data_IF_010539139335
#
_entry.id   IF_010539139335
#
_cell.length_a   1.000
_cell.length_b   1.000
_cell.length_c   1.000
_cell.angle_alpha   90.00
_cell.angle_beta   90.00
_cell.angle_gamma   90.00
#
_symmetry.space_group_name_H-M   'P 1'
#
loop_
_entity.id
_entity.type
_entity.pdbx_description
1 polymer ?
#
# COMPACT_ATOMS: atom_id res chain seq x y z
N UNK A 1 19.33 7.19 -28.06
CA UNK A 1 18.04 7.40 -27.08
C UNK A 1 18.30 7.00 -25.77
N UNK A 2 18.12 8.46 -25.53
CA UNK A 2 18.45 8.81 -23.71
C UNK A 2 17.74 7.71 -23.04
N UNK A 3 17.89 7.33 -21.63
CA UNK A 3 17.35 6.58 -20.69
C UNK A 3 15.83 6.74 -20.10
N UNK A 4 15.63 8.41 -20.17
CA UNK A 4 14.08 9.00 -20.36
C UNK A 4 13.73 8.62 -21.44
N UNK A 5 13.89 8.86 -22.62
CA UNK A 5 13.27 8.39 -23.82
C UNK A 5 12.86 6.72 -24.16
N UNK A 6 13.55 5.82 -23.64
CA UNK A 6 13.59 4.35 -23.55
C UNK A 6 12.38 4.53 -22.12
N UNK A 7 12.03 5.07 -21.11
CA UNK A 7 11.37 4.61 -20.37
C UNK A 7 10.19 5.71 -20.53
N UNK A 8 10.23 6.44 -21.72
CA UNK A 8 8.54 7.07 -21.81
C UNK A 8 8.08 5.86 -22.95
N UNK A 9 9.06 5.34 -23.71
CA UNK A 9 8.04 4.26 -24.11
C UNK A 9 7.98 2.76 -23.71
N UNK A 10 8.53 2.52 -22.53
CA UNK A 10 8.15 1.54 -21.60
C UNK A 10 6.62 2.13 -21.05
N UNK A 11 6.74 3.46 -20.72
CA UNK A 11 5.22 3.88 -20.18
C UNK A 11 4.41 3.79 -20.48
N UNK A 12 4.59 3.33 -22.61
CA UNK A 12 3.02 2.86 -23.62
C UNK A 12 2.53 1.75 -22.69
N UNK A 13 2.64 1.18 -22.31
CA UNK A 13 2.32 -0.08 -21.25
C UNK A 13 1.04 0.10 -20.05
N UNK A 14 0.93 1.51 -19.73
CA UNK A 14 0.18 1.98 -18.51
C UNK A 14 -0.91 2.38 -18.97
N UNK A 15 -1.36 2.55 -20.66
CA UNK A 15 -2.21 3.20 -21.59
C UNK A 15 -2.35 4.85 -21.06
N UNK A 16 -3.42 5.16 -21.54
CA UNK A 16 -3.68 6.92 -21.17
C UNK A 16 -3.42 7.12 -19.99
N UNK A 17 -2.99 7.63 -19.66
CA UNK A 17 -2.52 8.66 -17.88
C UNK A 17 -4.26 9.13 -17.38
N UNK A 18 -5.44 10.16 -18.21
CA UNK A 18 -6.10 10.21 -17.98
C UNK A 18 -7.47 9.42 -16.97
N UNK A 19 -6.89 7.88 -17.50
CA UNK A 19 -7.46 6.95 -17.13
C UNK A 19 -6.79 6.28 -16.38
N UNK A 20 -6.10 6.53 -15.74
CA UNK A 20 -5.11 5.77 -14.89
C UNK A 20 -5.61 5.79 -13.19
N UNK A 21 -6.14 4.74 -12.70
CA UNK A 21 -6.68 4.73 -11.19
C UNK A 21 -6.05 5.46 -10.40
N UNK A 22 -6.93 6.51 -10.20
CA UNK A 22 -6.26 7.27 -8.60
C UNK A 22 -6.82 6.75 -7.35
N UNK A 23 -6.45 6.26 -6.25
CA UNK A 23 -7.35 6.32 -4.94
C UNK A 23 -7.79 7.33 -4.49
N UNK A 24 -9.08 7.85 -3.79
CA UNK A 24 -9.38 9.26 -3.68
C UNK A 24 -8.56 9.40 -1.80
N UNK A 25 -8.10 8.00 -1.50
CA UNK A 25 -7.28 8.24 -0.12
C UNK A 25 -8.38 8.62 0.61
N UNK A 26 -7.59 8.77 1.98
CA UNK A 26 -8.49 8.71 3.08
C UNK A 26 -6.99 9.71 4.32
N UNK A 27 -6.99 11.17 3.55
CA UNK A 27 -6.08 12.43 4.31
C UNK A 27 -6.15 12.36 5.70
N UNK A 28 -7.42 12.41 6.40
CA UNK A 28 -7.48 12.30 7.56
C UNK A 28 -7.84 11.53 8.56
N UNK A 29 -8.00 10.09 7.90
CA UNK A 29 -8.66 8.97 7.99
C UNK A 29 -7.82 7.85 7.76
N UNK A 30 -6.85 7.60 9.32
CA UNK A 30 -5.46 6.36 9.80
C UNK A 30 -6.59 5.06 9.75
N UNK A 31 -7.51 5.36 10.08
CA UNK A 31 -7.82 4.16 9.99
C UNK A 31 -8.51 3.42 9.18
N UNK A 32 -9.14 4.01 8.20
CA UNK A 32 -9.52 3.27 6.52
C UNK A 32 -7.88 3.45 6.03
N UNK A 33 -7.11 4.04 6.19
CA UNK A 33 -5.83 3.99 5.34
C UNK A 33 -5.31 2.54 5.77
N UNK A 34 -5.02 2.25 7.31
CA UNK A 34 -5.00 0.54 7.94
C UNK A 34 -5.65 -0.16 7.22
N UNK A 35 -7.14 0.06 7.35
CA UNK A 35 -8.10 -1.34 6.59
C UNK A 35 -7.77 -1.67 5.22
N UNK A 36 -8.02 -0.32 4.44
CA UNK A 36 -7.85 -0.60 3.05
C UNK A 36 -6.96 -1.39 2.60
N UNK A 37 -5.43 -0.61 3.13
CA UNK A 37 -4.27 -1.27 2.83
C UNK A 37 -3.81 -2.87 3.18
N UNK A 38 -4.29 -3.22 4.08
CA UNK A 38 -4.38 -4.88 4.91
C UNK A 38 -5.27 -5.30 4.24
N UNK A 39 -6.75 -5.12 3.92
CA UNK A 39 -7.45 -5.75 3.06
C UNK A 39 -7.55 -6.00 1.59
N UNK A 40 -6.41 -4.89 1.06
CA UNK A 40 -6.16 -5.16 -0.03
C UNK A 40 -5.35 -6.52 -0.60
N UNK A 41 -4.71 -7.02 0.08
CA UNK A 41 -3.90 -8.43 -0.18
C UNK A 41 -4.62 -9.54 -0.06
N UNK A 42 -4.51 -10.42 -0.95
CA UNK A 42 -5.20 -11.84 -1.47
C UNK A 42 -6.85 -11.63 -1.54
N UNK A 43 -7.42 -10.68 -1.70
CA UNK A 43 -8.65 -9.91 -2.06
C UNK A 43 -8.85 -9.50 -3.28
N UNK A 44 -10.20 -9.27 -4.44
CA UNK A 44 -10.69 -8.85 -4.76
C UNK A 44 -11.12 -7.37 -4.43
N UNK A 45 -11.36 -6.36 -5.13
CA UNK A 45 -11.45 -4.73 -5.09
C UNK A 45 -12.49 -4.99 -4.45
N UNK A 46 -13.46 -5.52 -4.86
CA UNK A 46 -15.40 -5.55 -4.26
C UNK A 46 -15.21 -6.08 -2.72
N UNK A 47 -14.70 -7.03 -2.51
CA UNK A 47 -14.60 -7.10 -0.98
C UNK A 47 -13.54 -6.10 -0.09
N UNK A 48 -12.81 -5.56 -0.38
CA UNK A 48 -12.20 -4.32 -0.03
C UNK A 48 -13.20 -3.75 0.36
N UNK A 49 -13.63 -2.99 -0.96
CA UNK A 49 -14.81 -1.72 -0.73
C UNK A 49 -16.00 -2.01 -0.07
N UNK A 50 -16.29 -3.63 0.26
CA UNK A 50 -17.12 -4.20 1.32
C UNK A 50 -17.14 -3.32 2.62
N UNK A 51 -15.64 -3.72 2.94
CA UNK A 51 -15.25 -3.72 4.15
C UNK A 51 -15.15 -2.40 4.88
N UNK A 52 -14.53 -1.65 3.66
CA UNK A 52 -14.61 -0.21 4.42
C UNK A 52 -15.65 0.86 3.74
N UNK A 53 -16.67 -0.05 3.24
CA UNK A 53 -17.97 1.06 3.47
C UNK A 53 -18.64 0.55 4.41
N UNK A 54 -18.61 -1.12 5.23
CA UNK A 54 -19.15 -1.39 6.18
C UNK A 54 -18.62 -0.59 7.39
N UNK A 55 -17.25 -0.39 7.57
CA UNK A 55 -16.78 0.72 8.68
C UNK A 55 -17.13 1.83 8.77
N UNK A 56 -17.24 2.58 7.88
CA UNK A 56 -18.10 4.08 7.59
C UNK A 56 -19.48 3.75 7.94
N UNK A 57 -20.42 2.72 6.99
CA UNK A 57 -21.65 2.67 8.46
C UNK A 57 -21.40 2.52 9.63
N UNK A 58 -20.81 1.89 10.53
CA UNK A 58 -20.17 1.81 11.71
C UNK A 58 -20.24 2.85 12.27
N UNK A 59 -19.52 3.67 11.98
CA UNK A 59 -18.63 4.83 12.79
C UNK A 59 -19.09 6.35 11.83
N UNK A 60 -20.05 6.01 11.36
CA UNK A 60 -21.10 7.42 10.24
C UNK A 60 -19.73 8.33 10.01
N UNK A 61 -20.04 9.51 10.10
CA UNK A 61 -19.04 10.75 9.97
C UNK A 61 -17.76 10.70 10.66
N UNK A 62 -17.54 10.24 11.68
CA UNK A 62 -16.49 9.64 12.52
C UNK A 62 -15.38 8.99 11.69
N UNK A 63 -15.90 8.31 10.72
CA UNK A 63 -14.92 7.22 10.06
C UNK A 63 -13.91 8.27 9.46
N UNK A 64 -14.42 9.29 8.96
CA UNK A 64 -13.49 10.10 7.90
C UNK A 64 -12.16 10.80 8.95
N UNK A 65 -12.24 11.02 9.66
CA UNK A 65 -11.23 11.54 11.03
C UNK A 65 -10.43 10.21 11.78
N UNK A 66 -11.20 8.94 11.73
CA UNK A 66 -11.04 7.77 13.17
C UNK A 66 -9.14 7.73 12.71
N UNK A 67 -8.82 7.53 14.01
CA UNK A 67 -7.53 6.84 13.96
C UNK A 67 -7.46 5.83 14.77
N UNK A 68 -6.22 5.56 15.24
CA UNK A 68 -5.99 4.57 15.72
C UNK A 68 -6.64 4.29 16.98
N UNK A 69 -6.93 4.85 17.90
CA UNK A 69 -7.56 4.64 18.89
C UNK A 69 -8.70 4.05 19.04
N UNK A 70 -9.63 5.38 18.03
CA UNK A 70 -11.10 4.94 17.69
C UNK A 70 -11.09 3.33 16.75
N UNK A 71 -10.39 2.75 15.76
CA UNK A 71 -10.26 1.67 15.35
C UNK A 71 -9.95 0.56 15.96
N UNK A 72 -8.98 0.86 17.48
CA UNK A 72 -9.03 -0.15 18.73
C UNK A 72 -10.71 -0.43 19.16
N UNK A 73 -11.25 1.11 19.92
CA UNK A 73 -12.34 0.72 19.85
C UNK A 73 -13.52 0.29 19.61
N UNK A 74 -13.57 0.36 18.01
CA UNK A 74 -14.16 -0.58 17.21
C UNK A 74 -14.24 -2.02 17.05
N UNK A 75 -12.91 -2.24 17.33
CA UNK A 75 -13.11 -3.88 17.70
C UNK A 75 -13.32 -4.17 19.50
N UNK A 76 -12.97 -3.39 20.31
CA UNK A 76 -13.52 -3.62 21.58
C UNK A 76 -15.30 -3.63 21.21
N UNK A 77 -15.92 -2.36 20.71
CA UNK A 77 -17.13 -2.50 20.90
C UNK A 77 -18.23 -3.64 20.10
N UNK A 78 -17.39 -4.36 19.61
CA UNK A 78 -17.89 -5.38 18.56
C UNK A 78 -17.44 -6.95 18.88
N UNK A 79 -17.12 -6.78 20.19
CA UNK A 79 -16.71 -8.00 20.97
C UNK A 79 -14.98 -8.36 20.56
N UNK A 80 -14.14 -7.73 20.06
CA UNK A 80 -12.83 -8.24 19.54
C UNK A 80 -12.92 -8.60 17.73
N UNK A 81 -11.54 -9.26 17.94
CA UNK A 81 -11.46 -9.74 16.26
C UNK A 81 -12.80 -10.50 15.53
N UNK A 82 -13.10 -11.24 16.32
CA UNK A 82 -14.13 -12.44 15.47
C UNK A 82 -15.87 -12.00 15.47
N UNK A 83 -15.97 -10.37 16.55
CA UNK A 83 -16.98 -9.82 16.16
C UNK A 83 -16.60 -8.73 15.29
N UNK A 84 -15.60 -8.05 14.94
CA UNK A 84 -15.06 -7.12 14.27
C UNK A 84 -15.19 -7.77 13.04
N UNK A 85 -14.65 -8.82 12.43
CA UNK A 85 -14.86 -9.61 11.36
C UNK A 85 -15.92 -9.97 10.83
N UNK A 86 -17.18 -10.32 11.28
CA UNK A 86 -18.29 -10.84 11.34
C UNK A 86 -19.03 -9.55 11.06
N UNK A 87 -19.07 -8.47 11.88
CA UNK A 87 -19.92 -7.17 11.39
C UNK A 87 -19.50 -6.32 10.41
N UNK A 88 -18.05 -6.23 10.20
CA UNK A 88 -17.46 -5.05 9.39
C UNK A 88 -16.14 -5.52 8.73
N UNK A 89 -15.55 -6.54 8.72
CA UNK A 89 -14.45 -7.11 8.32
C UNK A 89 -14.81 -7.99 6.91
N UNK A 90 -13.97 -9.11 6.79
CA UNK A 90 -14.08 -10.58 6.27
C UNK A 90 -13.65 -11.59 7.25
N UNK A 91 -13.97 -12.87 6.94
CA UNK A 91 -13.79 -13.85 7.47
C UNK A 91 -12.44 -14.58 6.90
N UNK A 92 -11.32 -13.76 6.29
CA UNK A 92 -10.67 -14.57 5.31
C UNK A 92 -9.23 -14.06 6.29
N UNK A 93 -8.50 -15.47 6.01
CA UNK A 93 -6.95 -15.52 6.85
C UNK A 93 -6.25 -14.31 5.69
N UNK A 94 -5.67 -14.11 6.55
CA UNK A 94 -3.96 -13.19 6.11
C UNK A 94 -3.15 -13.45 5.26
N UNK A 95 -2.74 -15.32 5.28
CA UNK A 95 -2.18 -15.82 4.31
C UNK A 95 -2.85 -16.88 4.26
N UNK A 96 -2.40 -17.78 3.02
CA UNK A 96 -3.02 -19.28 3.08
C UNK A 96 -2.57 -20.61 3.49
N UNK A 97 -1.60 -20.41 4.76
CA UNK A 97 -0.85 -20.63 5.54
C UNK A 97 -2.00 -21.40 6.62
N UNK A 98 -1.91 -22.94 6.85
CA UNK A 98 -2.84 -23.58 7.72
C UNK A 98 -3.05 -23.03 8.98
N UNK A 99 -4.12 -22.57 9.50
CA UNK A 99 -4.30 -21.76 11.18
C UNK A 99 -3.69 -20.16 11.09
N UNK A 100 -3.93 -19.58 10.02
CA UNK A 100 -3.60 -18.06 9.80
C UNK A 100 -4.29 -17.38 9.93
N UNK A 101 -3.91 -16.13 11.07
CA UNK A 101 -4.50 -15.15 11.83
C UNK A 101 -5.75 -14.89 10.58
N UNK A 102 -7.19 -14.29 11.26
CA UNK A 102 -7.75 -13.30 10.37
C UNK A 102 -7.17 -11.93 9.83
N UNK A 103 -7.54 -11.65 8.94
CA UNK A 103 -7.31 -10.41 8.50
C UNK A 103 -7.34 -9.20 9.27
N UNK A 104 -8.78 -9.61 10.24
CA UNK A 104 -9.24 -8.48 11.29
C UNK A 104 -7.92 -8.67 12.35
N UNK A 105 -7.25 -9.63 12.97
CA UNK A 105 -6.36 -9.91 13.55
C UNK A 105 -4.93 -8.72 13.19
N UNK A 106 -4.66 -9.07 11.65
CA UNK A 106 -4.00 -8.19 11.59
C UNK A 106 -4.47 -6.48 11.56
N UNK A 107 -5.00 -6.39 11.38
CA UNK A 107 -5.59 -4.74 10.92
C UNK A 107 -5.62 -4.03 12.60
N UNK A 108 -6.13 -5.19 13.32
CA UNK A 108 -5.73 -4.75 14.60
C UNK A 108 -4.50 -4.77 15.28
N UNK A 109 -3.72 -5.82 15.52
CA UNK A 109 -2.33 -5.69 15.62
C UNK A 109 -1.53 -4.53 15.32
N UNK A 110 -1.95 -4.17 13.72
CA UNK A 110 -1.09 -2.72 12.89
C UNK A 110 -1.61 -1.56 13.89
N UNK A 111 -2.69 -1.63 13.89
CA UNK A 111 -3.69 -0.72 14.82
C UNK A 111 -2.58 -0.18 16.01
N UNK A 112 -2.53 -1.37 17.06
CA UNK A 112 -2.16 -1.53 18.47
C UNK A 112 -0.58 -0.44 18.01
N UNK A 113 0.05 -1.39 17.44
CA UNK A 113 1.62 -1.33 17.62
C UNK A 113 1.79 0.21 17.28
N UNK A 114 1.00 0.95 15.99
CA UNK A 114 1.23 2.31 15.39
C UNK A 114 0.58 2.83 16.66
N UNK A 115 -0.38 3.18 17.92
CA UNK A 115 -1.21 3.99 18.29
C UNK A 115 -0.06 3.53 20.16
N UNK A 116 0.63 2.52 19.92
CA UNK A 116 1.89 2.28 21.04
C UNK A 116 3.22 3.61 21.11
N UNK A 117 3.05 3.05 19.85
CA UNK A 117 4.60 3.96 19.16
C UNK A 117 4.11 5.54 19.12
N UNK A 118 2.50 6.15 19.45
CA UNK A 118 2.24 7.42 19.55
C UNK A 118 1.86 7.47 17.69
N UNK A 119 1.66 6.69 16.91
CA UNK A 119 1.21 7.10 15.50
C UNK A 119 -0.14 6.92 15.61
N UNK A 120 -0.99 8.16 15.93
CA UNK A 120 -2.44 8.56 16.18
C UNK A 120 -3.49 8.82 15.19
N UNK A 121 -2.93 9.57 14.52
CA UNK A 121 -3.66 10.13 13.09
C UNK A 121 -2.48 9.80 12.08
N UNK A 122 -3.38 10.46 10.54
CA UNK A 122 -2.70 10.78 9.16
C UNK A 122 -1.43 11.57 9.53
N UNK A 123 -1.40 12.33 10.28
CA UNK A 123 -0.41 13.55 10.18
C UNK A 123 0.61 12.64 10.66
N UNK A 124 0.52 12.00 11.60
CA UNK A 124 1.41 11.32 12.83
C UNK A 124 2.12 10.06 11.48
N UNK A 125 1.12 9.53 10.78
CA UNK A 125 1.80 8.30 9.59
C UNK A 125 2.70 9.12 8.67
N UNK A 126 1.78 10.66 8.24
CA UNK A 126 2.66 11.18 6.95
C UNK A 126 4.27 11.56 7.74
N UNK A 127 4.16 12.21 8.76
CA UNK A 127 5.80 12.58 9.79
C UNK A 127 6.51 11.05 9.58
N UNK A 128 5.97 10.17 10.39
CA UNK A 128 6.93 9.26 10.65
C UNK A 128 7.54 8.43 8.81
N UNK A 129 5.93 8.63 8.02
CA UNK A 129 6.66 7.73 6.64
C UNK A 129 7.31 8.68 5.65
N UNK A 130 7.65 10.16 5.87
CA UNK A 130 8.71 10.73 5.29
C UNK A 130 9.62 10.70 5.14
N UNK A 131 10.04 10.80 3.66
CA UNK A 131 11.62 10.58 3.37
C UNK A 131 12.29 12.19 3.33
N UNK A 132 12.34 12.44 4.46
CA UNK A 132 12.70 13.79 4.38
C UNK A 132 14.50 13.24 5.24
N UNK A 133 15.81 14.00 5.18
CA UNK A 133 16.60 14.18 5.78
C UNK A 133 16.52 13.74 7.37
N UNK A 134 17.46 12.79 7.53
CA UNK A 134 17.00 12.85 9.26
C UNK A 134 16.02 12.18 9.34
N UNK A 135 14.99 11.60 8.88
CA UNK A 135 14.03 10.83 9.61
C UNK A 135 14.02 9.34 9.18
N UNK A 136 15.18 8.93 8.80
CA UNK A 136 16.08 7.43 7.81
C UNK A 136 15.28 6.74 9.48
N UNK A 137 15.91 6.93 10.08
CA UNK A 137 15.68 5.83 11.30
C UNK A 137 14.33 5.43 11.94
N UNK A 138 13.44 6.71 12.37
CA UNK A 138 12.38 7.03 12.95
C UNK A 138 11.19 6.06 11.51
N UNK A 139 11.83 6.47 9.96
CA UNK A 139 10.94 5.44 9.73
C UNK A 139 10.86 4.14 9.09
N UNK A 140 12.38 3.77 9.79
CA UNK A 140 12.91 2.42 9.78
C UNK A 140 12.13 1.64 10.99
N UNK A 141 12.13 1.93 11.95
CA UNK A 141 11.49 2.00 12.92
C UNK A 141 10.00 1.92 13.12
N UNK A 142 9.37 3.16 12.62
CA UNK A 142 7.67 2.94 12.42
C UNK A 142 7.42 1.81 10.91
N UNK A 143 8.11 2.02 10.07
CA UNK A 143 7.73 0.58 9.16
C UNK A 143 8.17 -0.84 9.87
N UNK A 144 8.77 -1.00 10.47
CA UNK A 144 9.43 -1.84 10.97
C UNK A 144 8.23 -3.13 11.67
N UNK A 145 7.49 -1.89 12.99
CA UNK A 145 6.18 -2.37 13.28
C UNK A 145 5.11 -2.92 13.02
N UNK A 146 5.00 -2.30 11.32
CA UNK A 146 4.17 -2.50 10.62
C UNK A 146 4.36 -4.41 9.80
N UNK A 147 5.67 -4.28 9.28
CA UNK A 147 6.30 -5.45 8.42
C UNK A 147 6.27 -6.52 9.53
N UNK A 148 5.93 -6.53 11.27
CA UNK A 148 6.45 -7.54 11.75
C UNK A 148 5.68 -8.76 12.25
N UNK A 149 4.16 -8.16 11.74
CA UNK A 149 2.76 -8.29 11.95
C UNK A 149 2.94 -9.56 10.70
N UNK A 150 2.04 -10.44 10.73
CA UNK A 150 1.60 -11.41 10.01
C UNK A 150 1.31 -11.25 8.75
N UNK A 151 1.91 -11.79 7.53
CA UNK A 151 1.82 -11.29 6.28
C UNK A 151 1.76 -9.81 5.92
N UNK A 152 2.37 -9.66 6.50
CA UNK A 152 2.88 -7.58 6.22
C UNK A 152 4.28 -7.47 5.86
N UNK A 153 5.31 -8.38 5.97
CA UNK A 153 6.62 -8.78 5.88
C UNK A 153 7.50 -7.83 4.99
N UNK A 154 6.93 -7.78 3.44
CA UNK A 154 6.91 -7.25 2.15
C UNK A 154 7.41 -5.80 2.36
N UNK A 155 5.96 -5.06 3.13
CA UNK A 155 5.73 -4.08 3.66
C UNK A 155 4.78 -3.45 2.33
N UNK A 156 4.64 -3.98 1.51
CA UNK A 156 3.79 -3.48 0.43
C UNK A 156 2.71 -2.70 0.96
N UNK A 157 1.96 -3.44 2.44
CA UNK A 157 0.53 -2.54 2.84
C UNK A 157 1.10 -1.24 3.00
N UNK A 158 2.39 -1.38 4.06
CA UNK A 158 2.50 0.19 4.85
C UNK A 158 3.08 0.90 3.63
N UNK A 159 3.53 1.04 2.40
CA UNK A 159 3.55 1.62 1.34
C UNK A 159 2.39 2.15 0.67
N UNK A 160 1.11 1.15 0.22
CA UNK A 160 -0.24 1.85 0.16
C UNK A 160 -0.62 2.61 1.41
N UNK A 161 -0.09 2.11 2.62
CA UNK A 161 -0.67 2.76 3.55
C UNK A 161 -0.44 4.41 3.58
N UNK A 162 0.79 4.57 3.49
CA UNK A 162 1.10 5.95 2.87
C UNK A 162 0.88 6.46 1.81
N UNK A 163 0.70 6.02 0.90
CA UNK A 163 -0.17 6.46 0.04
C UNK A 163 -1.85 7.12 0.03
N UNK A 164 -2.51 6.47 0.41
CA UNK A 164 -3.90 6.51 0.94
C UNK A 164 -3.62 7.64 1.97
N UNK A 165 -3.04 8.29 3.01
CA UNK A 165 -2.84 9.06 3.95
C UNK A 165 -2.06 10.47 3.27
N UNK A 166 -1.99 9.97 1.55
CA UNK A 166 -1.51 11.16 0.91
C UNK A 166 -0.08 11.78 1.23
N UNK A 167 0.65 10.99 1.49
CA UNK A 167 1.66 11.03 1.73
C UNK A 167 2.88 10.72 0.03
N UNK A 168 2.52 12.24 -0.76
CA UNK A 168 3.06 11.80 -2.02
C UNK A 168 4.63 11.60 -2.20
N UNK A 169 5.01 10.45 -2.54
CA UNK A 169 6.06 10.47 -3.10
C UNK A 169 6.95 9.17 -3.84
N UNK A 170 7.29 9.25 -5.00
CA UNK A 170 7.75 8.39 -5.92
C UNK A 170 9.03 7.82 -5.07
N UNK A 171 8.57 6.47 -4.47
CA UNK A 171 9.59 5.78 -4.29
C UNK A 171 9.54 4.85 -5.54
N UNK A 172 10.58 5.05 -5.96
CA UNK A 172 11.45 3.63 -6.65
C UNK A 172 11.00 2.10 -5.77
N UNK A 173 10.32 1.60 -5.28
CA UNK A 173 10.55 0.96 -4.15
C UNK A 173 11.14 -0.65 -5.85
N UNK A 174 11.14 -1.82 -4.65
CA UNK A 174 11.51 -2.72 -5.83
C UNK A 174 10.99 -2.97 -7.29
N UNK A 175 9.29 -3.13 -6.90
CA UNK A 175 8.75 -3.36 -7.91
C UNK A 175 9.14 -2.11 -9.43
N UNK A 176 8.74 -1.05 -8.77
CA UNK A 176 9.20 0.66 -9.90
C UNK A 176 10.23 0.24 -10.35
N UNK A 177 11.51 0.23 -9.15
CA UNK A 177 13.40 -0.01 -9.54
C UNK A 177 13.29 -1.30 -10.29
N UNK A 178 12.63 -2.57 -10.42
CA UNK A 178 12.74 -3.01 -11.47
C UNK A 178 12.12 -3.07 -12.66
N UNK A 179 10.93 -2.15 -12.58
CA UNK A 179 10.09 -1.75 -13.94
C UNK A 179 11.24 -0.82 -15.01
N UNK A 180 12.28 0.26 -14.06
CA UNK A 180 13.26 1.14 -14.59
C UNK A 180 14.54 0.47 -14.86
N UNK A 181 14.91 -0.30 -14.40
CA UNK A 181 15.61 -1.68 -14.78
C UNK A 181 15.58 -2.37 -15.65
N UNK A 182 14.16 -2.76 -16.37
CA UNK A 182 14.01 -3.61 -16.97
C UNK A 182 13.52 -3.14 -18.50
N UNK A 183 13.31 -1.85 -18.24
CA UNK A 183 13.62 -0.73 -19.52
C UNK A 183 14.81 0.04 -19.80
N UNK A 184 15.78 0.05 -18.72
CA UNK A 184 17.19 0.10 -19.04
C UNK A 184 17.74 -1.31 -19.19
N UNK A 185 17.42 -2.60 -20.00
CA UNK A 185 18.13 -3.32 -20.14
C UNK A 185 18.80 -4.40 -18.84
N UNK A 186 18.57 -4.01 -17.87
CA UNK A 186 18.53 -4.95 -16.37
C UNK A 186 19.92 -3.79 -16.04
N UNK A 187 20.08 -2.77 -15.88
CA UNK A 187 20.90 -2.23 -15.27
C UNK A 187 20.71 -1.75 -13.93
N UNK A 188 21.21 -2.37 -12.73
CA UNK A 188 21.22 -2.17 -11.52
C UNK A 188 20.96 -0.67 -10.97
N UNK A 189 20.15 -0.27 -10.48
CA UNK A 189 19.69 0.65 -9.93
C UNK A 189 20.09 1.30 -8.62
N UNK A 190 20.28 2.47 -8.09
CA UNK A 190 19.79 2.50 -6.86
C UNK A 190 17.98 3.23 -6.87
N UNK A 191 17.21 2.94 -5.31
CA UNK A 191 15.81 3.45 -5.44
C UNK A 191 15.68 4.84 -6.37
N UNK A 192 17.14 5.72 -5.29
CA UNK A 192 17.37 7.39 -5.82
C UNK A 192 17.07 7.81 -7.47
N UNK A 193 18.13 6.30 -7.98
CA UNK A 193 18.49 6.83 -9.36
C UNK A 193 16.87 6.69 -10.29
N UNK A 194 16.39 5.73 -9.81
CA UNK A 194 15.17 5.56 -10.34
C UNK A 194 14.00 6.46 -10.43
N UNK A 195 13.53 6.47 -8.86
CA UNK A 195 12.95 7.85 -8.74
C UNK A 195 13.21 9.01 -9.36
N UNK A 196 14.65 9.63 -9.40
CA UNK A 196 14.69 10.39 -10.39
C UNK A 196 14.55 10.62 -11.84
N UNK A 197 14.63 9.05 -12.39
CA UNK A 197 14.72 9.05 -13.47
C UNK A 197 13.32 9.32 -14.09
N UNK A 198 12.31 8.61 -13.13
CA UNK A 198 10.79 8.89 -12.41
C UNK A 198 9.74 10.37 -12.75
N UNK A 199 10.72 10.72 -11.97
CA UNK A 199 10.31 12.36 -11.76
C UNK A 199 10.52 13.19 -13.13
N UNK A 200 11.99 12.49 -13.68
CA UNK A 200 11.67 12.94 -15.24
C UNK A 200 10.71 12.85 -15.88
N UNK A 201 10.37 11.86 -16.40
CA UNK A 201 9.73 10.88 -16.97
C UNK A 201 8.13 11.72 -17.14
N UNK A 202 7.72 11.73 -15.64
CA UNK A 202 6.19 12.01 -15.10
C UNK A 202 6.31 13.49 -15.58
N UNK A 203 7.28 14.41 -15.55
CA UNK A 203 7.05 15.67 -15.75
C UNK A 203 7.27 15.65 -17.47
N UNK A 204 7.54 15.08 -17.89
CA UNK A 204 7.65 14.89 -19.87
C UNK A 204 6.21 14.52 -19.93
N UNK A 205 5.79 13.76 -19.47
CA UNK A 205 3.81 13.59 -19.71
C UNK A 205 3.22 13.90 -19.06
N UNK A 206 3.38 15.22 -18.37
CA UNK A 206 2.49 15.79 -17.37
C UNK A 206 1.35 15.56 -16.47
N UNK A 207 2.35 14.39 -16.02
CA UNK A 207 1.66 13.65 -14.97
C UNK A 207 2.04 14.14 -13.77
N UNK A 208 1.38 13.64 -12.47
CA UNK A 208 2.33 13.88 -10.88
C UNK A 208 2.95 12.38 -11.30
N UNK A 209 4.13 12.91 -10.58
CA UNK A 209 5.16 11.60 -10.36
C UNK A 209 4.50 10.68 -9.42
N UNK A 210 3.97 10.74 -8.69
CA UNK A 210 2.79 9.71 -7.55
C UNK A 210 1.94 9.28 -8.34
N UNK A 211 0.88 9.57 -9.72
CA UNK A 211 0.21 8.92 -10.44
C UNK A 211 1.07 7.91 -11.42
N UNK A 212 2.16 8.74 -11.45
CA UNK A 212 3.00 7.16 -13.06
C UNK A 212 3.65 6.43 -11.87
N UNK A 213 4.52 6.73 -10.68
CA UNK A 213 4.84 5.78 -9.51
C UNK A 213 3.73 4.44 -9.68
N UNK A 214 2.55 5.08 -9.18
CA UNK A 214 1.48 4.23 -9.13
C UNK A 214 1.15 3.33 -10.06
N UNK A 215 0.78 3.88 -11.20
CA UNK A 215 0.64 2.99 -12.89
C UNK A 215 1.28 2.30 -12.91
N UNK A 216 2.63 2.48 -12.68
CA UNK A 216 3.40 1.71 -12.99
C UNK A 216 3.52 0.15 -11.56
N UNK A 217 3.70 0.68 -10.33
CA UNK A 217 3.62 -0.06 -9.25
C UNK A 217 2.27 -1.01 -9.32
N UNK A 218 0.89 -0.33 -9.75
CA UNK A 218 -0.15 -1.18 -10.42
C UNK A 218 0.57 -2.18 -11.32
N UNK A 219 1.00 -1.84 -12.93
CA UNK A 219 1.35 -2.73 -13.55
C UNK A 219 2.09 -3.96 -13.18
N UNK A 220 3.51 -3.71 -12.49
CA UNK A 220 4.34 -4.51 -11.78
C UNK A 220 3.33 -5.25 -10.85
N UNK A 221 2.46 -5.00 -10.60
CA UNK A 221 1.61 -6.43 -9.27
C UNK A 221 0.28 -6.61 -10.37
N UNK A 222 0.05 -7.16 -11.08
CA UNK A 222 -0.97 -7.81 -12.06
C UNK A 222 -2.41 -6.81 -11.53
N UNK A 223 -2.40 -5.70 -11.70
CA UNK A 223 -3.48 -4.39 -11.29
C UNK A 223 -3.72 -3.80 -12.16
N UNK A 224 -4.89 -3.55 -12.68
CA UNK A 224 -5.14 -2.95 -14.12
C UNK A 224 -4.81 -1.60 -13.99
N UNK A 225 -4.26 -0.65 -14.58
CA UNK A 225 -3.65 0.13 -14.47
C UNK A 225 -4.79 1.95 -14.28
N UNK A 226 -5.61 1.23 -15.57
CA UNK A 226 -6.89 2.14 -15.82
C UNK A 226 -7.83 1.53 -14.93
N UNK A 227 -8.82 2.21 -15.25
CA UNK A 227 -10.40 2.39 -14.74
C UNK A 227 -11.00 2.16 -16.24
N UNK A 228 -11.51 1.27 -16.47
CA UNK A 228 -12.64 1.39 -17.47
C UNK A 228 -13.90 1.57 -16.57
N UNK A 229 -14.80 2.28 -17.38
CA UNK A 229 -16.15 2.59 -16.64
C UNK A 229 -16.82 1.10 -15.91
N UNK A 230 -16.37 -0.05 -16.97
CA UNK A 230 -17.24 -1.40 -16.91
C UNK A 230 -16.47 -2.08 -15.67
N UNK A 231 -15.10 -1.92 -15.35
CA UNK A 231 -14.12 -3.09 -14.85
C UNK A 231 -14.54 -2.99 -13.05
N UNK A 232 -15.37 -3.49 -12.46
CA UNK A 232 -15.47 -3.88 -11.18
C UNK A 232 -14.37 -4.74 -10.41
N UNK A 233 -13.62 -5.07 -11.16
CA UNK A 233 -12.49 -6.08 -10.74
C UNK A 233 -11.31 -5.55 -10.84
N UNK A 234 -10.53 -5.07 -9.75
CA UNK A 234 -9.27 -5.06 -9.46
C UNK A 234 -8.97 -5.83 -8.84
N UNK A 235 -7.27 -6.85 -9.23
CA UNK A 235 -6.88 -7.81 -8.93
C UNK A 235 -6.41 -8.45 -7.96
N UNK A 236 -6.23 -9.09 -7.26
CA UNK A 236 -5.32 -9.19 -5.53
C UNK A 236 -3.95 -8.61 -5.18
N UNK A 237 -3.81 -8.07 -3.74
CA UNK A 237 -2.46 -7.57 -3.67
C UNK A 237 -1.84 -9.07 -3.14
N UNK A 238 -1.25 -9.71 -4.42
CA UNK A 238 -0.40 -11.23 -4.00
C UNK A 238 0.61 -10.72 -3.11
N UNK A 239 0.70 -11.18 -2.27
CA UNK A 239 2.32 -11.56 -1.65
C UNK A 239 3.52 -12.28 -2.79
N UNK A 240 4.18 -11.29 -3.11
CA UNK A 240 5.08 -11.52 -4.18
C UNK A 240 5.83 -12.53 -2.86
N UNK A 241 5.83 -14.02 -3.77
CA UNK A 241 6.27 -15.28 -2.84
C UNK A 241 7.63 -14.74 -2.83
N UNK A 242 8.15 -14.37 -1.37
CA UNK A 242 10.09 -14.33 -0.99
C UNK A 242 10.65 -15.62 -1.85
N UNK A 243 10.87 -15.70 -2.85
CA UNK A 243 11.88 -16.48 -3.96
C UNK A 243 13.40 -16.69 -3.09
N UNK A 244 13.94 -15.48 -2.40
CA UNK A 244 14.75 -15.92 -2.03
C UNK A 244 15.21 -16.63 -0.82
N UNK A 245 14.29 -17.58 -0.07
CA UNK A 245 14.66 -18.86 0.82
C UNK A 245 15.71 -19.71 -0.59
N UNK A 246 16.21 -19.50 -1.26
CA UNK A 246 17.08 -20.48 -1.66
C UNK A 246 18.44 -20.06 -1.50
N UNK A 247 19.03 -18.94 -1.56
CA UNK A 247 20.50 -18.62 -1.36
C UNK A 247 20.65 -18.18 0.47
N UNK A 248 20.34 -19.11 1.15
CA UNK A 248 21.33 -18.82 2.50
C UNK A 248 21.03 -20.60 3.11
N UNK A 249 22.07 -21.61 2.15
CA UNK A 249 22.24 -22.92 2.61
C UNK A 249 23.97 -22.78 1.46
N UNK A 250 24.60 -22.30 1.28
CA UNK A 250 25.87 -22.74 0.51
C UNK A 250 26.68 -21.48 1.18
N UNK A 251 27.60 -22.20 2.63
CA UNK A 251 28.62 -21.53 3.42
C UNK A 251 29.11 -22.48 4.70
#
# INVERSE_FOLDING_TARGET
MGDVDRLLTACEVLGSPEQWFRPDGYPDGLALCIIDSIQSTGSHYTSVRNVVSRYRRHRGDAATTDGTAELLASFDGLGGVDGWARAIGNQKPASTRNGASLKAAVIQQVARNLHDDGVRTTDDLRVRGALEPGNDARRRATKKLWTSVEAQSSGITWNYALMLAGLQGVKADRMVTRFVSRALDGVELSPEMAASLLREVARRMGVPATDLDHAIWRKESGRLVSVYLDDEQQPVLEEADDMDNLDRNTR
#
